data_IF_754189477752
#
_entry.id   IF_754189477752
#
_cell.length_a   1.000
_cell.length_b   1.000
_cell.length_c   1.000
_cell.angle_alpha   90.00
_cell.angle_beta   90.00
_cell.angle_gamma   90.00
#
_symmetry.space_group_name_H-M   'P 1'
#
loop_
_entity.id
_entity.type
_entity.pdbx_description
1 polymer ?
#
# COMPACT_ATOMS: atom_id res chain seq x y z
N UNK A 1 4.72 -17.90 -2.28
CA UNK A 1 4.76 -16.51 -1.91
C UNK A 1 3.30 -15.52 -1.97
N UNK A 2 2.60 -14.69 -1.39
CA UNK A 2 1.86 -13.80 -1.63
C UNK A 2 1.86 -12.60 -1.53
N UNK A 3 1.85 -11.78 -2.38
CA UNK A 3 2.09 -10.58 -2.87
C UNK A 3 0.86 -9.61 -3.07
N UNK A 4 1.24 -8.51 -3.17
CA UNK A 4 0.07 -7.62 -3.50
C UNK A 4 0.70 -6.76 -4.17
N UNK A 5 0.27 -5.84 -5.23
CA UNK A 5 0.93 -4.51 -5.53
C UNK A 5 0.18 -3.80 -5.70
N UNK A 6 0.38 -2.65 -5.26
CA UNK A 6 -0.37 -1.32 -4.93
C UNK A 6 0.45 -0.13 -5.60
N UNK A 7 -0.54 0.42 -6.79
CA UNK A 7 -0.32 1.40 -7.18
C UNK A 7 -1.52 2.30 -7.26
N UNK A 8 -1.49 3.42 -7.77
CA UNK A 8 -2.63 4.77 -7.72
C UNK A 8 -2.68 5.06 -8.92
N UNK A 9 -4.05 5.39 -9.09
CA UNK A 9 -5.05 5.87 -10.70
C UNK A 9 -5.33 6.97 -10.72
N UNK A 10 -6.56 7.78 -11.54
CA UNK A 10 -7.43 8.76 -11.19
C UNK A 10 -8.65 8.39 -11.45
N UNK A 11 -8.97 7.38 -11.22
CA UNK A 11 -10.50 6.75 -11.61
C UNK A 11 -11.13 6.40 -12.93
N UNK A 12 -9.85 6.43 -13.87
CA UNK A 12 -10.49 6.48 -15.05
C UNK A 12 -9.74 5.09 -16.10
N UNK A 13 -8.63 5.05 -15.37
CA UNK A 13 -7.81 4.02 -16.30
C UNK A 13 -6.63 3.33 -15.05
N UNK A 14 -5.95 2.62 -15.58
CA UNK A 14 -5.10 2.10 -14.21
C UNK A 14 -3.59 3.05 -14.77
N UNK A 15 -3.04 3.72 -14.23
CA UNK A 15 -1.77 4.95 -14.80
C UNK A 15 -0.20 4.63 -13.92
N UNK A 16 -0.58 3.58 -12.61
CA UNK A 16 0.37 3.22 -12.01
C UNK A 16 1.21 4.28 -11.34
N UNK A 17 0.65 5.24 -10.93
CA UNK A 17 1.22 6.57 -10.00
C UNK A 17 1.45 6.07 -8.64
N UNK A 18 2.61 7.25 -8.06
CA UNK A 18 2.81 7.69 -6.72
C UNK A 18 1.27 7.80 -5.97
N UNK A 19 1.40 7.38 -5.07
CA UNK A 19 -0.29 7.28 -3.91
C UNK A 19 0.23 8.93 -3.49
N UNK A 20 -0.48 10.20 -3.91
CA UNK A 20 -0.89 11.30 -3.56
C UNK A 20 -1.57 11.14 -1.90
N UNK A 21 -0.54 12.00 -1.50
CA UNK A 21 -1.18 12.06 0.23
C UNK A 21 -2.99 12.46 -0.04
N UNK A 22 -3.44 11.81 0.87
CA UNK A 22 -5.13 11.30 0.91
C UNK A 22 -6.04 10.95 0.19
N UNK A 23 -4.58 10.19 -1.16
CA UNK A 23 -6.07 9.61 -2.13
C UNK A 23 -6.69 8.84 -2.01
N UNK A 24 -5.72 7.63 -1.41
CA UNK A 24 -6.68 6.36 -0.55
C UNK A 24 -6.05 6.22 0.60
N UNK A 25 -7.18 5.74 1.30
CA UNK A 25 -7.42 5.25 3.28
C UNK A 25 -6.75 4.11 2.57
N UNK A 26 -5.22 4.16 3.22
CA UNK A 26 -4.88 2.66 3.06
C UNK A 26 -4.98 1.71 4.69
N UNK A 27 -5.47 2.78 5.36
CA UNK A 27 -5.90 2.04 6.87
C UNK A 27 -6.86 1.22 6.31
N UNK A 28 -8.13 1.40 6.12
CA UNK A 28 -9.05 1.41 5.39
C UNK A 28 -8.80 -0.65 4.45
N UNK A 29 -8.10 -0.35 3.63
CA UNK A 29 -7.50 -1.30 3.09
C UNK A 29 -6.60 -2.41 3.86
N UNK A 30 -5.67 -2.28 4.65
CA UNK A 30 -5.01 -2.83 5.34
C UNK A 30 -5.47 -3.68 6.40
N UNK A 31 -6.44 -3.24 7.30
CA UNK A 31 -7.69 -4.00 8.26
C UNK A 31 -8.21 -5.33 7.57
N UNK A 32 -8.92 -5.12 6.55
CA UNK A 32 -10.03 -6.51 6.17
C UNK A 32 -8.91 -7.46 5.76
N UNK A 33 -8.02 -6.93 4.62
CA UNK A 33 -6.70 -7.51 4.02
C UNK A 33 -6.19 -8.67 5.23
N UNK A 34 -5.15 -7.78 5.89
CA UNK A 34 -4.66 -8.35 7.53
C UNK A 34 -5.69 -8.94 8.23
N UNK A 35 -6.41 -8.57 8.44
CA UNK A 35 -7.42 -9.03 9.64
C UNK A 35 -7.86 -10.88 8.89
N UNK A 36 -7.77 -10.84 7.79
CA UNK A 36 -8.26 -12.20 6.70
C UNK A 36 -6.89 -13.05 6.97
N UNK A 37 -5.97 -12.84 7.76
CA UNK A 37 -4.72 -13.47 7.94
C UNK A 37 -4.01 -13.51 6.84
N UNK A 38 -3.71 -12.38 6.03
CA UNK A 38 -2.96 -12.25 5.08
C UNK A 38 -1.64 -11.55 5.23
N UNK A 39 -0.36 -12.50 4.91
CA UNK A 39 1.21 -12.47 5.54
C UNK A 39 2.12 -12.12 4.88
N UNK A 40 1.39 -11.72 3.87
CA UNK A 40 2.21 -11.88 2.38
C UNK A 40 2.98 -10.21 2.38
N UNK A 41 3.64 -9.88 1.22
CA UNK A 41 4.79 -8.83 1.27
C UNK A 41 3.61 -7.67 0.35
N UNK A 42 3.96 -6.35 0.81
CA UNK A 42 3.10 -5.58 -0.05
C UNK A 42 4.18 -4.66 -1.26
N UNK A 43 4.16 -4.75 -2.19
CA UNK A 43 4.66 -3.93 -2.84
C UNK A 43 4.54 -2.81 -4.07
N UNK A 44 5.33 -1.91 -4.35
CA UNK A 44 4.86 -0.71 -4.74
C UNK A 44 5.30 -0.86 -6.18
N UNK A 45 4.19 -0.92 -7.32
CA UNK A 45 4.60 -1.30 -8.73
C UNK A 45 4.30 0.42 -9.14
N UNK A 46 5.03 1.19 -9.33
CA UNK A 46 5.16 2.42 -9.72
C UNK A 46 6.46 3.58 -9.23
N UNK A 47 6.38 4.42 -10.09
CA UNK A 47 7.43 5.14 -10.32
C UNK A 47 9.22 4.55 -10.70
N UNK A 48 9.64 5.42 -10.36
CA UNK A 48 11.27 5.01 -9.99
C UNK A 48 11.85 4.63 -8.67
N UNK A 49 12.73 4.06 -8.38
CA UNK A 49 13.33 3.35 -7.23
C UNK A 49 13.13 4.43 -5.93
N UNK A 50 13.39 5.37 -6.28
CA UNK A 50 13.12 6.26 -5.16
C UNK A 50 11.75 6.58 -4.65
N UNK A 51 11.29 6.53 -5.86
CA UNK A 51 9.49 7.03 -5.68
C UNK A 51 8.74 4.85 -4.95
N UNK A 52 9.36 3.94 -5.40
CA UNK A 52 8.98 3.18 -4.20
C UNK A 52 9.67 2.46 -3.07
N UNK A 53 10.90 3.57 -3.05
CA UNK A 53 11.19 3.44 -1.38
C UNK A 53 10.31 4.33 -0.27
N UNK A 54 10.37 5.63 -1.14
CA UNK A 54 9.76 6.94 -0.55
C UNK A 54 8.13 6.12 -0.36
N UNK A 55 7.17 5.44 -0.96
CA UNK A 55 6.27 4.76 -1.24
C UNK A 55 5.63 3.82 -0.17
N UNK A 56 7.34 2.93 -0.26
CA UNK A 56 6.98 2.01 1.19
C UNK A 56 6.63 2.36 2.07
N UNK A 57 8.05 3.63 2.47
CA UNK A 57 7.94 4.14 4.06
C UNK A 57 6.69 4.59 3.96
N UNK A 58 5.92 5.15 3.76
CA UNK A 58 4.42 6.03 3.62
C UNK A 58 3.59 4.68 3.88
N UNK A 59 3.52 3.23 3.17
CA UNK A 59 2.66 2.88 3.24
C UNK A 59 3.05 1.57 4.83
N UNK A 60 4.27 1.95 5.57
CA UNK A 60 4.73 1.15 6.32
C UNK A 60 4.26 2.21 7.59
N UNK A 61 4.24 3.73 7.63
CA UNK A 61 3.58 4.14 8.52
C UNK A 61 2.07 4.30 8.52
N UNK A 62 1.54 4.28 7.65
CA UNK A 62 -0.10 3.71 7.30
C UNK A 62 -0.52 2.31 7.92
N UNK A 63 -0.20 1.41 7.90
CA UNK A 63 0.18 -0.02 8.12
C UNK A 63 0.47 -0.07 9.62
N UNK A 64 1.46 0.90 10.29
CA UNK A 64 1.42 1.09 11.80
C UNK A 64 1.08 2.12 12.73
N UNK A 65 0.21 2.77 11.97
CA UNK A 65 -1.23 3.70 12.59
C UNK A 65 -2.58 2.98 12.48
N UNK A 66 -2.78 1.36 11.86
CA UNK A 66 -3.67 0.87 11.95
C UNK A 66 -3.66 0.00 13.56
N UNK A 67 -4.74 -0.76 14.52
CA UNK A 67 -4.73 -1.22 15.59
C UNK A 67 -4.82 -2.61 15.22
N UNK A 68 -4.24 -3.89 13.75
CA UNK A 68 -4.11 -4.57 13.23
C UNK A 68 -2.78 -5.26 13.54
N UNK A 69 -2.08 -6.29 13.40
CA UNK A 69 -0.87 -7.02 13.60
C UNK A 69 -0.55 -6.93 11.91
N UNK A 70 0.32 -6.00 11.83
CA UNK A 70 0.72 -5.69 10.59
C UNK A 70 1.61 -7.11 10.01
N UNK A 71 1.45 -7.66 8.65
CA UNK A 71 2.17 -8.30 7.90
C UNK A 71 3.68 -7.37 7.61
N UNK A 72 4.70 -7.59 8.37
CA UNK A 72 5.83 -7.14 7.80
C UNK A 72 6.50 -7.60 7.02
#
# INVERSE_FOLDING_TARGET
>A
MREIRVAYNLRDKEHHMYPVEGSIDFRAVFTPIEGMGYTGQYTNGFGNMDDILRGREYLVAEAKATEVPSAQ
#
